data_IF_821132068912
#
_entry.id   IF_821132068912
#
_cell.length_a   1.000
_cell.length_b   1.000
_cell.length_c   1.000
_cell.angle_alpha   90.00
_cell.angle_beta   90.00
_cell.angle_gamma   90.00
#
_symmetry.space_group_name_H-M   'P 1'
#
loop_
_entity.id
_entity.type
_entity.pdbx_description
1 polymer ?
#
# COMPACT_ATOMS: atom_id res chain seq x y z
N UNK A 1 1.93 -38.32 -10.17
CA UNK A 1 2.36 -36.81 -10.43
C UNK A 1 3.53 -36.81 -9.75
N UNK A 2 4.05 -35.78 -9.89
CA UNK A 2 5.65 -35.12 -8.85
C UNK A 2 4.36 -34.36 -7.80
N UNK A 3 5.06 -34.22 -6.98
CA UNK A 3 4.55 -33.18 -5.65
C UNK A 3 4.78 -31.30 -6.32
N UNK A 4 5.99 -31.56 -7.16
CA UNK A 4 5.80 -29.84 -7.96
C UNK A 4 4.72 -29.95 -9.41
N UNK A 5 4.38 -30.67 -9.60
CA UNK A 5 3.18 -30.78 -10.68
C UNK A 5 1.73 -30.61 -9.34
N UNK A 6 1.54 -31.00 -8.73
CA UNK A 6 0.60 -30.66 -7.75
C UNK A 6 0.21 -29.67 -7.17
N UNK A 7 1.92 -28.74 -7.04
CA UNK A 7 1.74 -28.02 -6.87
C UNK A 7 1.37 -26.91 -7.63
N UNK A 8 1.88 -26.95 -8.76
CA UNK A 8 1.84 -26.07 -10.13
C UNK A 8 0.11 -26.35 -10.54
N UNK A 9 -0.51 -27.51 -10.31
CA UNK A 9 -1.85 -27.26 -10.64
C UNK A 9 -2.78 -26.82 -9.28
N UNK A 10 -2.20 -26.60 -8.39
CA UNK A 10 -2.76 -25.93 -7.28
C UNK A 10 -2.75 -23.98 -7.37
N UNK A 11 -1.74 -23.62 -7.91
CA UNK A 11 -1.57 -22.36 -8.49
C UNK A 11 -2.49 -21.88 -10.03
N UNK A 12 -2.71 -23.03 -10.75
CA UNK A 12 -3.35 -22.66 -11.89
C UNK A 12 -4.89 -22.91 -11.27
N UNK A 13 -5.38 -23.78 -10.49
CA UNK A 13 -6.62 -23.51 -9.97
C UNK A 13 -6.93 -22.32 -9.06
N UNK A 14 -5.99 -21.60 -8.25
CA UNK A 14 -5.97 -20.34 -7.58
C UNK A 14 -6.00 -18.80 -8.96
N UNK A 15 -5.38 -19.24 -9.68
CA UNK A 15 -5.28 -18.08 -11.31
C UNK A 15 -6.72 -18.53 -11.85
N UNK A 16 -7.47 -19.43 -11.82
CA UNK A 16 -8.71 -19.77 -12.79
C UNK A 16 -10.08 -19.29 -11.50
N UNK A 17 -9.97 -19.75 -10.31
CA UNK A 17 -11.18 -20.10 -9.30
C UNK A 17 -10.98 -18.65 -8.33
N UNK A 18 -9.88 -18.13 -8.42
CA UNK A 18 -9.45 -17.02 -7.17
C UNK A 18 -9.93 -17.39 -5.96
N UNK A 19 -9.91 -18.94 -5.76
CA UNK A 19 -9.94 -19.57 -4.04
C UNK A 19 -9.09 -20.89 -4.32
N UNK A 20 -8.30 -21.25 -2.75
CA UNK A 20 -7.96 -22.22 -2.73
C UNK A 20 -8.68 -22.51 -1.31
N UNK A 21 -8.86 -24.02 -0.54
CA UNK A 21 -9.21 -24.42 0.39
C UNK A 21 -7.68 -24.11 1.36
N UNK A 22 -8.05 -24.07 2.53
CA UNK A 22 -7.10 -23.55 3.76
C UNK A 22 -5.74 -24.57 3.69
N UNK A 23 -6.14 -25.52 3.48
CA UNK A 23 -5.08 -26.71 3.91
C UNK A 23 -4.38 -26.22 1.88
N UNK A 24 -4.21 -26.09 0.78
CA UNK A 24 -3.83 -25.77 -0.08
C UNK A 24 -3.31 -24.78 0.12
N UNK A 25 -3.95 -23.44 0.46
CA UNK A 25 -3.06 -22.42 1.07
C UNK A 25 -1.81 -23.04 1.33
N UNK A 26 -1.75 -23.85 2.89
CA UNK A 26 -0.71 -23.84 3.49
C UNK A 26 0.35 -24.96 2.76
N UNK A 27 -0.06 -25.99 2.15
CA UNK A 27 0.72 -26.76 0.99
C UNK A 27 1.15 -25.63 0.20
N UNK A 28 0.97 -24.68 -0.51
CA UNK A 28 1.73 -23.85 -1.55
C UNK A 28 2.76 -22.92 -0.44
N UNK A 29 2.38 -22.53 0.50
CA UNK A 29 3.19 -21.61 1.37
C UNK A 29 4.08 -22.21 1.97
N UNK A 30 4.37 -23.59 2.49
CA UNK A 30 5.38 -24.76 3.02
C UNK A 30 6.36 -25.10 1.63
N UNK A 31 5.81 -25.03 0.54
CA UNK A 31 6.80 -25.69 -0.66
C UNK A 31 6.60 -24.50 -1.82
N UNK A 32 6.93 -23.28 -1.50
CA UNK A 32 6.51 -22.50 -2.08
C UNK A 32 8.06 -21.77 -3.40
N UNK A 33 9.26 -22.81 -3.10
CA UNK A 33 10.47 -22.62 -3.58
C UNK A 33 10.35 -23.78 -4.82
N UNK A 34 9.13 -24.25 -4.47
CA UNK A 34 9.42 -25.40 -5.99
C UNK A 34 8.32 -25.37 -7.19
N UNK A 35 7.40 -24.03 -6.51
CA UNK A 35 6.71 -23.57 -7.80
C UNK A 35 6.82 -21.97 -7.62
N UNK A 36 7.93 -21.34 -7.41
CA UNK A 36 7.87 -20.05 -6.96
C UNK A 36 8.42 -19.24 -8.36
N UNK A 37 8.85 -19.59 -9.27
CA UNK A 37 9.45 -19.40 -10.76
C UNK A 37 8.07 -19.48 -11.75
N UNK A 38 7.37 -20.47 -11.45
CA UNK A 38 5.96 -20.68 -12.50
C UNK A 38 4.79 -19.90 -11.36
N UNK A 39 4.87 -19.93 -10.49
CA UNK A 39 3.59 -18.72 -9.60
C UNK A 39 4.34 -17.23 -10.28
N UNK A 40 5.70 -16.81 -10.73
CA UNK A 40 6.10 -15.36 -10.70
C UNK A 40 5.88 -15.31 -12.24
N UNK A 41 6.09 -16.64 -13.25
CA UNK A 41 5.89 -16.13 -14.33
C UNK A 41 4.04 -16.18 -14.82
N UNK A 42 2.97 -16.36 -13.94
CA UNK A 42 1.49 -16.51 -14.50
C UNK A 42 1.23 -15.00 -13.86
N UNK A 43 2.09 -15.19 -12.70
CA UNK A 43 1.64 -13.56 -11.64
C UNK A 43 1.67 -12.08 -12.53
N UNK A 44 2.69 -12.53 -13.35
CA UNK A 44 3.28 -11.20 -13.88
C UNK A 44 2.84 -11.08 -15.08
N UNK A 45 2.07 -12.10 -15.85
CA UNK A 45 1.10 -12.17 -16.86
C UNK A 45 -0.08 -11.42 -16.54
N UNK A 46 -0.95 -11.91 -15.47
CA UNK A 46 -1.76 -11.54 -14.88
C UNK A 46 -1.34 -9.83 -14.99
N UNK A 47 -0.53 -8.96 -14.22
CA UNK A 47 0.07 -7.68 -14.44
C UNK A 47 0.04 -7.21 -15.27
N UNK A 48 0.97 -8.10 -16.50
CA UNK A 48 0.93 -7.31 -17.41
C UNK A 48 -0.46 -7.48 -18.38
N UNK A 49 -1.18 -7.76 -18.13
CA UNK A 49 -2.71 -8.02 -18.97
C UNK A 49 -3.08 -6.76 -18.44
N UNK A 50 -3.21 -6.18 -16.63
CA UNK A 50 -4.06 -5.47 -16.78
C UNK A 50 -3.35 -4.20 -16.16
N UNK A 51 -2.31 -4.31 -16.43
CA UNK A 51 -1.78 -2.79 -15.75
C UNK A 51 -0.47 -2.37 -16.99
N UNK A 52 0.37 -3.17 -17.78
CA UNK A 52 0.95 -3.05 -18.57
C UNK A 52 2.67 -3.71 -18.10
N UNK A 53 3.76 -3.04 -18.76
CA UNK A 53 4.60 -2.68 -17.78
C UNK A 53 5.25 -1.54 -16.92
N UNK A 54 4.28 -0.72 -16.98
CA UNK A 54 4.11 0.31 -16.39
C UNK A 54 4.45 0.23 -14.09
N UNK A 55 5.57 0.86 -14.12
CA UNK A 55 5.22 1.07 -12.73
C UNK A 55 4.56 2.44 -12.14
N UNK A 56 3.77 2.35 -11.03
CA UNK A 56 3.13 3.43 -10.92
C UNK A 56 3.80 3.33 -8.93
N UNK A 57 3.83 5.05 -8.87
CA UNK A 57 4.30 5.48 -8.00
C UNK A 57 3.51 6.10 -7.62
N UNK A 58 3.40 6.54 -6.36
CA UNK A 58 2.80 7.22 -4.80
C UNK A 58 3.68 8.27 -4.30
N UNK A 59 3.24 9.55 -4.18
CA UNK A 59 3.35 10.49 -3.40
C UNK A 59 3.20 10.32 -1.81
N UNK A 60 3.97 10.31 -0.96
CA UNK A 60 3.50 9.99 0.47
C UNK A 60 3.61 11.21 1.30
N UNK A 61 2.95 11.64 2.02
CA UNK A 61 2.88 13.05 2.38
C UNK A 61 2.36 12.30 3.69
N UNK A 62 3.81 12.55 5.07
CA UNK A 62 3.54 13.07 6.21
C UNK A 62 2.77 13.76 6.99
N UNK A 63 1.51 13.48 7.52
CA UNK A 63 0.69 14.99 7.53
C UNK A 63 1.30 15.32 9.38
N UNK A 64 1.51 14.43 10.10
CA UNK A 64 1.97 14.32 11.52
C UNK A 64 2.52 13.30 11.96
N UNK A 65 3.39 13.85 13.13
CA UNK A 65 4.23 12.92 13.90
C UNK A 65 4.14 12.91 15.33
N UNK A 66 2.78 13.59 15.68
CA UNK A 66 2.29 13.19 16.91
C UNK A 66 1.22 11.83 17.03
N UNK A 67 1.46 10.92 18.13
CA UNK A 67 1.37 9.82 17.88
C UNK A 67 0.96 9.67 19.68
N UNK A 68 -0.55 9.13 19.86
CA UNK A 68 -1.09 8.94 21.07
C UNK A 68 -0.76 7.43 21.71
N UNK A 69 -0.20 6.36 20.98
CA UNK A 69 0.54 5.28 21.16
C UNK A 69 2.23 5.30 20.91
N UNK A 70 2.57 4.31 22.18
CA UNK A 70 3.81 3.97 22.31
C UNK A 70 3.99 2.14 21.72
N UNK A 71 4.22 2.53 20.66
CA UNK A 71 4.73 0.99 19.89
C UNK A 71 6.18 1.12 19.76
N UNK A 72 6.44 0.17 20.24
CA UNK A 72 7.87 -0.32 20.91
C UNK A 72 9.05 0.28 19.61
N UNK A 73 8.68 -0.03 18.41
CA UNK A 73 9.35 -0.22 17.11
C UNK A 73 9.47 1.11 16.46
N UNK A 74 8.05 2.18 16.94
CA UNK A 74 8.09 3.76 16.03
C UNK A 74 9.06 4.70 16.89
N UNK A 75 9.21 5.28 15.71
CA UNK A 75 10.31 6.15 15.98
C UNK A 75 9.44 7.80 16.25
N UNK A 76 7.92 7.86 16.03
CA UNK A 76 6.99 8.85 16.62
C UNK A 76 6.10 8.43 17.57
N UNK A 77 6.55 7.24 18.38
CA UNK A 77 5.65 6.91 19.25
C UNK A 77 5.69 8.07 20.64
N UNK A 78 4.72 8.34 21.60
CA UNK A 78 4.40 9.18 22.24
C UNK A 78 5.88 9.26 23.48
N UNK A 79 6.54 8.50 23.86
CA UNK A 79 7.79 8.26 24.63
C UNK A 79 8.84 8.77 23.86
N UNK A 80 8.60 9.01 22.94
CA UNK A 80 9.74 9.40 22.19
C UNK A 80 10.58 11.06 22.26
N UNK A 81 10.74 11.38 23.36
CA UNK A 81 11.13 13.09 23.65
C UNK A 81 11.82 14.07 22.45
N UNK A 82 12.74 12.97 21.77
CA UNK A 82 13.93 13.23 20.79
C UNK A 82 13.27 13.37 19.35
N UNK A 83 11.88 13.01 19.52
CA UNK A 83 10.65 12.95 18.30
C UNK A 83 11.01 14.98 17.89
N UNK A 84 11.15 15.72 16.96
CA UNK A 84 10.51 17.27 16.69
C UNK A 84 8.91 16.90 16.09
N UNK A 85 8.15 17.36 16.82
CA UNK A 85 6.81 17.07 16.78
C UNK A 85 6.16 17.96 15.72
N UNK A 86 5.20 17.42 14.81
CA UNK A 86 4.62 18.76 13.91
C UNK A 86 3.58 18.20 13.58
N UNK A 87 2.66 19.48 12.99
CA UNK A 87 1.47 18.91 12.33
C UNK A 87 1.20 19.50 10.70
N UNK A 88 1.28 19.15 9.34
CA UNK A 88 0.54 20.04 8.87
C UNK A 88 -0.52 20.18 8.75
N UNK A 89 -0.69 22.05 8.14
CA UNK A 89 -2.05 22.41 7.70
C UNK A 89 -2.93 21.69 6.61
N UNK A 90 -3.92 22.18 6.56
CA UNK A 90 -4.76 21.56 5.26
C UNK A 90 -3.79 22.56 3.56
N UNK A 91 -3.62 23.56 3.79
CA UNK A 91 -2.99 24.54 2.58
C UNK A 91 -1.59 23.57 2.74
N UNK A 92 -0.70 23.09 3.70
CA UNK A 92 0.54 22.83 3.54
C UNK A 92 0.33 21.67 2.81
N UNK A 93 -0.63 20.62 3.02
CA UNK A 93 -0.65 19.19 2.35
C UNK A 93 -1.25 19.49 0.72
N UNK A 94 -2.18 20.39 0.98
CA UNK A 94 -2.17 21.17 -0.87
C UNK A 94 -1.26 21.78 -1.55
N UNK A 95 -0.54 21.99 -0.66
CA UNK A 95 0.93 22.68 -1.65
C UNK A 95 1.82 21.35 -1.95
N UNK A 96 1.99 20.40 -0.79
CA UNK A 96 2.60 18.76 -1.04
C UNK A 96 2.24 18.73 -2.46
N UNK A 97 0.65 18.39 -2.72
CA UNK A 97 -0.26 17.53 -3.76
C UNK A 97 0.52 18.32 -4.61
N UNK A 98 0.14 19.89 -4.92
CA UNK A 98 0.17 20.46 -6.30
C UNK A 98 1.96 20.54 -6.79
N UNK A 99 2.56 20.66 -5.50
CA UNK A 99 4.33 20.04 -6.19
C UNK A 99 4.72 18.61 -6.71
N UNK A 100 3.53 17.61 -5.78
CA UNK A 100 3.81 16.45 -6.23
C UNK A 100 2.80 16.13 -7.64
N UNK A 101 1.89 16.95 -8.09
CA UNK A 101 1.32 16.61 -9.04
C UNK A 101 2.21 17.20 -10.78
N UNK A 102 2.95 18.16 -10.37
CA UNK A 102 3.84 19.02 -11.20
C UNK A 102 4.81 17.78 -11.41
N UNK A 103 5.46 17.12 -10.47
CA UNK A 103 6.59 16.09 -10.12
C UNK A 103 5.99 14.69 -11.05
N UNK A 104 4.49 14.50 -11.47
CA UNK A 104 4.42 13.60 -12.47
C UNK A 104 3.49 12.45 -11.21
N UNK A 105 3.69 12.84 -10.14
CA UNK A 105 2.65 12.02 -9.25
C UNK A 105 1.22 12.14 -9.47
N UNK A 106 0.18 10.99 -9.40
CA UNK A 106 -1.23 11.28 -9.79
C UNK A 106 -2.14 10.31 -8.25
N UNK A 107 -1.31 9.71 -7.31
CA UNK A 107 -1.57 9.37 -6.10
C UNK A 107 -1.16 9.71 -4.82
N UNK A 108 -1.63 10.31 -4.25
CA UNK A 108 -1.12 10.88 -2.87
C UNK A 108 -1.56 9.60 -1.23
N UNK A 109 -0.94 9.34 -0.87
CA UNK A 109 -0.74 8.61 0.90
C UNK A 109 -0.97 9.39 1.33
N UNK A 110 -1.67 9.70 2.27
CA UNK A 110 -1.87 10.66 3.50
C UNK A 110 -1.45 9.46 5.12
N UNK A 111 -0.26 10.04 5.41
CA UNK A 111 0.30 8.58 6.55
C UNK A 111 0.86 10.19 7.62
N UNK A 112 0.55 9.44 9.13
CA UNK A 112 0.33 9.92 10.15
C UNK A 112 0.56 9.04 11.27
N UNK A 113 0.68 9.97 12.68
CA UNK A 113 0.70 8.95 14.21
C UNK A 113 -1.06 8.99 14.25
N UNK A 114 -1.51 8.34 15.00
CA UNK A 114 -2.70 8.44 15.60
C UNK A 114 -3.02 9.52 16.73
N UNK A 115 -3.09 10.64 16.01
CA UNK A 115 -2.62 12.23 16.41
C UNK A 115 -5.09 12.29 16.88
N UNK A 116 -5.34 12.54 18.36
CA UNK A 116 -5.74 12.88 18.50
C UNK A 116 -7.07 14.40 18.10
N UNK A 117 -5.44 15.03 17.56
CA UNK A 117 -6.08 16.31 16.78
C UNK A 117 -6.80 16.35 15.87
N UNK A 118 -6.64 15.26 14.59
CA UNK A 118 -7.34 15.43 13.99
C UNK A 118 -8.80 14.26 14.03
N UNK A 119 -9.89 15.23 13.95
CA UNK A 119 -10.92 14.58 14.24
C UNK A 119 -11.65 13.46 12.51
N UNK A 120 -12.44 12.80 12.73
CA UNK A 120 -13.12 12.40 11.61
C UNK A 120 -13.17 13.34 10.64
N UNK A 121 -13.90 14.20 10.86
CA UNK A 121 -14.48 15.09 10.27
C UNK A 121 -13.04 15.99 9.12
N UNK A 122 -11.92 16.32 9.87
CA UNK A 122 -10.81 16.91 9.28
C UNK A 122 -10.14 15.87 8.43
N UNK A 123 -10.11 14.29 8.83
CA UNK A 123 -9.58 13.20 8.24
C UNK A 123 -10.45 13.02 6.71
N UNK A 124 -12.20 12.99 6.74
CA UNK A 124 -12.67 13.00 5.96
C UNK A 124 -12.51 14.49 4.65
N UNK A 125 -12.11 15.25 5.03
CA UNK A 125 -12.18 16.31 4.22
C UNK A 125 -10.97 16.53 3.89
N UNK A 126 -9.61 15.98 4.23
CA UNK A 126 -8.53 15.97 3.83
C UNK A 126 -8.16 14.47 2.75
N UNK A 127 -9.25 13.35 2.82
CA UNK A 127 -8.99 12.37 1.99
C UNK A 127 -9.98 12.81 0.64
N UNK A 128 -10.76 13.56 0.92
CA UNK A 128 -11.69 14.52 -0.73
C UNK A 128 -11.18 15.19 -0.85
N UNK A 129 -9.23 15.90 -0.57
CA UNK A 129 -9.66 16.83 -1.59
C UNK A 129 -8.98 16.80 -3.08
N UNK A 130 -9.85 16.87 -4.00
CA UNK A 130 -9.77 16.75 -5.34
C UNK A 130 -9.05 17.82 -5.66
N UNK A 131 -7.98 17.43 -6.25
CA UNK A 131 -7.34 18.53 -6.90
C UNK A 131 -8.42 18.84 -8.37
N UNK A 132 -8.44 20.22 -8.87
CA UNK A 132 -8.35 20.29 -10.01
C UNK A 132 -8.17 19.23 -11.16
N UNK A 133 -8.71 18.41 -11.46
CA UNK A 133 -8.69 17.43 -12.35
C UNK A 133 -8.88 18.32 -13.62
N UNK A 134 -8.02 18.74 -14.41
CA UNK A 134 -8.89 18.84 -15.58
C UNK A 134 -9.58 17.96 -16.68
N UNK A 135 -10.65 17.88 -16.46
CA UNK A 135 -11.50 17.25 -17.59
C UNK A 135 -10.93 16.80 -18.85
N UNK A 136 -10.34 15.27 -19.21
CA UNK A 136 -10.22 15.39 -20.63
C UNK A 136 -11.44 14.87 -21.72
#
# INVERSE_FOLDING_TARGET
MSKTEELKELVSKLYSTHHLEKGEYVSLIENRDAVRDYLFELSGSVREKYYGKDVYIRGLIEFTDYCKNDCYYCGIRCSNKQAERYRLSKEQILDCCKTGYELGFRTFVLQGGEDPYYSDDMTVSYTHLTLPTTSR
#
